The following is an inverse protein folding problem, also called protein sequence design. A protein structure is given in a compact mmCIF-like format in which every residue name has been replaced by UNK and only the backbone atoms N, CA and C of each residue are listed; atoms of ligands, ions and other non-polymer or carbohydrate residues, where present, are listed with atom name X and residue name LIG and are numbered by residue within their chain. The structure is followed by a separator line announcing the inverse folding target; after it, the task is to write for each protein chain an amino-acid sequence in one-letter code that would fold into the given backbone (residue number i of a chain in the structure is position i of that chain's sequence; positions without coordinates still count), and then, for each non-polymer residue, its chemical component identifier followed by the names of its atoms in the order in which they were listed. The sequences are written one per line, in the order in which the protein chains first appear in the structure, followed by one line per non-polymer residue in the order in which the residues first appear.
data_IF_104032988789
#
_entry.id   IF_104032988789
#
_cell.length_a   1.000
_cell.length_b   1.000
_cell.length_c   1.000
_cell.angle_alpha   90.00
_cell.angle_beta   90.00
_cell.angle_gamma   90.00
#
_symmetry.space_group_name_H-M   'P 1'
#
loop_
_entity.id
_entity.type
_entity.pdbx_description
1 polymer ?
#
# COMPACT_ATOMS: atom_id res chain seq x y z
N UNK A 1 -7.89 19.34 -7.90
CA UNK A 1 -8.86 18.83 -7.13
C UNK A 1 -9.24 17.05 -7.84
N UNK A 2 -9.65 16.05 -6.28
CA UNK A 2 -9.86 14.67 -6.63
C UNK A 2 -11.23 14.53 -7.47
N UNK A 3 -10.87 13.73 -8.61
CA UNK A 3 -11.97 13.41 -9.69
C UNK A 3 -12.80 12.03 -9.24
N UNK A 4 -13.75 11.90 -8.88
CA UNK A 4 -14.69 10.84 -8.50
C UNK A 4 -15.52 10.55 -9.39
N UNK A 5 -15.92 9.17 -9.72
CA UNK A 5 -16.65 8.89 -10.82
C UNK A 5 -17.54 7.30 -9.80
N UNK A 6 -18.77 7.39 -10.09
CA UNK A 6 -19.58 5.88 -9.77
C UNK A 6 -19.46 4.94 -11.36
N UNK A 7 -19.41 3.28 -10.32
CA UNK A 7 -18.93 2.82 -11.40
C UNK A 7 -19.30 1.53 -10.72
N UNK A 8 -19.83 0.29 -11.97
CA UNK A 8 -20.37 -0.76 -10.77
C UNK A 8 -19.46 -2.14 -11.24
N UNK A 9 -18.80 -2.73 -10.53
CA UNK A 9 -17.64 -4.08 -10.09
C UNK A 9 -18.03 -5.38 -11.30
N UNK A 10 -17.53 -5.35 -12.70
CA UNK A 10 -18.07 -6.29 -13.12
C UNK A 10 -17.21 -7.82 -13.32
N UNK A 11 -16.00 -7.42 -12.78
CA UNK A 11 -15.04 -8.76 -13.12
C UNK A 11 -14.06 -8.53 -11.86
N UNK A 12 -13.87 -9.27 -10.78
CA UNK A 12 -12.69 -9.82 -10.14
C UNK A 12 -11.37 -10.19 -10.82
N UNK A 13 -10.35 -8.97 -10.77
CA UNK A 13 -9.53 -10.11 -11.76
C UNK A 13 -8.24 -10.28 -10.93
N UNK A 14 -8.05 -9.53 -9.69
CA UNK A 14 -6.76 -10.48 -8.58
C UNK A 14 -7.20 -10.06 -7.22
N UNK A 15 -6.76 -10.71 -6.52
CA UNK A 15 -6.88 -10.69 -5.07
C UNK A 15 -5.75 -11.11 -4.31
N UNK A 16 -5.23 -10.42 -3.43
CA UNK A 16 -4.19 -11.00 -2.63
C UNK A 16 -4.13 -10.03 -1.10
N UNK A 17 -3.67 -10.36 -0.22
CA UNK A 17 -3.79 -9.18 0.88
C UNK A 17 -3.28 -7.96 0.68
N UNK A 18 -4.38 -7.24 1.54
CA UNK A 18 -4.61 -6.02 1.32
C UNK A 18 -4.99 -5.03 -0.22
N UNK A 19 -4.77 -6.09 -1.19
CA UNK A 19 -5.53 -5.36 -2.17
C UNK A 19 -6.22 -6.42 -3.21
N UNK A 20 -7.45 -5.51 -3.95
CA UNK A 20 -8.24 -6.48 -4.89
C UNK A 20 -7.42 -5.91 -6.23
N UNK A 21 -7.63 -5.87 -7.05
CA UNK A 21 -8.40 -5.61 -8.43
C UNK A 21 -9.26 -5.68 -9.48
N UNK A 22 -10.35 -4.86 -10.05
CA UNK A 22 -11.33 -5.27 -10.28
C UNK A 22 -11.34 -4.50 -11.81
N UNK A 23 -12.31 -5.34 -12.65
CA UNK A 23 -12.50 -4.34 -14.20
C UNK A 23 -13.91 -3.52 -13.69
N UNK A 24 -14.46 -2.78 -13.82
CA UNK A 24 -15.79 -1.57 -13.72
C UNK A 24 -16.59 -1.75 -15.24
N UNK A 25 -17.90 -1.74 -14.94
CA UNK A 25 -18.91 -1.67 -16.45
C UNK A 25 -18.59 -0.89 -17.62
N UNK A 26 -17.88 0.05 -17.31
CA UNK A 26 -17.25 1.06 -18.36
C UNK A 26 -15.91 0.23 -18.99
N UNK A 27 -15.36 -0.71 -18.75
CA UNK A 27 -14.59 -1.43 -19.03
C UNK A 27 -13.39 -1.06 -18.23
N UNK A 28 -12.63 0.30 -17.53
CA UNK A 28 -12.24 0.47 -17.03
C UNK A 28 -11.34 -0.54 -15.95
N UNK A 29 -10.35 0.27 -15.14
CA UNK A 29 -9.72 -0.78 -14.40
C UNK A 29 -9.31 -0.31 -13.23
N UNK A 30 -9.46 -0.82 -11.71
CA UNK A 30 -9.84 -0.32 -10.20
C UNK A 30 -9.11 -1.35 -9.59
N UNK A 31 -8.27 -0.66 -8.51
CA UNK A 31 -7.82 -1.16 -7.50
C UNK A 31 -8.46 -0.75 -6.32
N UNK A 32 -8.68 -1.24 -5.24
CA UNK A 32 -9.19 -1.32 -3.85
C UNK A 32 -7.72 -2.33 -2.79
N UNK A 33 -8.08 -0.83 -1.95
CA UNK A 33 -6.76 -1.14 -0.59
C UNK A 33 -8.00 -1.79 0.24
N UNK A 34 -7.84 -3.19 0.39
CA UNK A 34 -9.07 -3.76 1.19
C UNK A 34 -8.93 -3.41 2.51
N UNK A 35 -8.14 -3.18 3.45
CA UNK A 35 -7.59 -2.77 4.62
C UNK A 35 -8.34 -1.20 4.81
N UNK A 36 -8.41 -0.31 3.64
CA UNK A 36 -9.16 1.03 3.82
C UNK A 36 -10.46 0.75 3.52
N UNK A 37 -10.94 0.47 2.21
CA UNK A 37 -12.34 0.10 1.89
C UNK A 37 -12.75 -0.91 1.67
N UNK A 38 -12.32 -2.15 2.17
CA UNK A 38 -13.05 -3.38 2.41
C UNK A 38 -12.55 -3.83 0.79
N UNK A 39 -13.45 -5.47 0.85
CA UNK A 39 -13.30 -5.66 -0.51
C UNK A 39 -14.68 -5.68 -1.23
N UNK A 40 -14.52 -5.15 -2.67
CA UNK A 40 -15.71 -5.09 -3.43
C UNK A 40 -15.92 -6.22 -3.86
N UNK A 41 -17.24 -6.33 -4.36
CA UNK A 41 -17.80 -8.01 -5.09
C UNK A 41 -18.24 -7.30 -5.84
N UNK A 42 -18.73 -8.19 -7.42
CA UNK A 42 -19.44 -8.29 -8.39
C UNK A 42 -20.60 -7.53 -8.11
N UNK A 43 -20.70 -6.54 -9.07
CA UNK A 43 -22.36 -6.20 -8.68
C UNK A 43 -22.44 -4.92 -7.37
N UNK A 44 -21.10 -4.86 -6.89
CA UNK A 44 -21.46 -3.48 -5.84
C UNK A 44 -20.60 -2.40 -6.97
N UNK A 45 -21.37 -1.25 -6.44
CA UNK A 45 -21.27 0.29 -6.38
C UNK A 45 -20.13 0.63 -6.00
N UNK A 46 -18.99 1.13 -7.03
CA UNK A 46 -17.90 1.84 -6.29
C UNK A 46 -17.77 3.34 -6.68
N UNK A 47 -17.25 4.17 -5.88
CA UNK A 47 -16.64 5.55 -6.04
C UNK A 47 -14.96 5.28 -6.29
N UNK A 48 -14.68 5.84 -7.74
CA UNK A 48 -13.56 5.48 -7.83
C UNK A 48 -12.93 7.01 -7.95
N UNK A 49 -11.75 7.00 -7.71
CA UNK A 49 -10.80 8.57 -7.95
C UNK A 49 -9.98 8.22 -9.26
N UNK A 50 -10.33 8.67 -10.56
CA UNK A 50 -9.76 8.06 -11.49
C UNK A 50 -8.51 9.76 -12.28
N UNK A 51 -8.29 10.67 -11.10
CA UNK A 51 -7.38 11.59 -11.49
C UNK A 51 -5.72 10.96 -11.79
N UNK A 52 -5.50 9.53 -11.56
CA UNK A 52 -4.11 10.00 -11.65
C UNK A 52 -3.96 9.31 -13.75
N UNK A 53 -5.25 8.20 -13.85
CA UNK A 53 -5.00 8.19 -14.88
C UNK A 53 -5.47 9.49 -15.81
N UNK A 54 -5.97 9.75 -15.59
CA UNK A 54 -6.33 11.38 -16.04
C UNK A 54 -5.23 11.86 -16.79
N UNK A 55 -4.42 12.24 -15.68
CA UNK A 55 -3.42 12.57 -15.54
C UNK A 55 -1.71 11.84 -16.12
N UNK A 56 -2.46 10.64 -16.69
CA UNK A 56 -0.98 9.53 -17.15
C UNK A 56 0.01 9.69 -15.58
N UNK A 57 -0.79 9.66 -14.99
CA UNK A 57 0.71 9.61 -13.96
C UNK A 57 1.43 8.40 -13.37
N UNK A 58 1.47 7.27 -14.57
CA UNK A 58 2.13 5.83 -14.01
C UNK A 58 1.44 4.70 -13.26
N UNK A 59 0.37 5.07 -12.90
CA UNK A 59 -0.43 3.92 -12.42
C UNK A 59 -0.73 2.75 -13.34
N UNK A 60 -0.47 2.59 -14.32
CA UNK A 60 -0.91 1.40 -15.40
C UNK A 60 -2.08 1.50 -15.72
N UNK A 61 -2.54 2.98 -15.44
CA UNK A 61 -4.36 2.78 -16.04
C UNK A 61 -5.21 2.54 -15.22
N UNK A 62 -5.29 2.19 -13.77
CA UNK A 62 -5.84 1.85 -12.67
C UNK A 62 -6.43 3.29 -12.23
N UNK A 63 -7.39 2.86 -11.66
CA UNK A 63 -8.09 4.84 -10.77
C UNK A 63 -8.30 3.46 -9.40
N UNK A 64 -8.38 4.56 -8.44
CA UNK A 64 -8.23 3.98 -7.09
C UNK A 64 -9.79 3.78 -6.78
N UNK A 65 -9.79 3.00 -5.73
CA UNK A 65 -11.38 2.67 -5.20
C UNK A 65 -11.37 3.43 -3.91
N UNK A 66 -12.14 4.76 -3.94
CA UNK A 66 -12.30 5.50 -2.55
C UNK A 66 -13.13 4.88 -1.82
N UNK A 67 -14.15 4.26 -2.20
CA UNK A 67 -15.60 3.92 -1.65
C UNK A 67 -16.16 2.68 -1.91
N UNK A 68 -16.76 1.81 -1.48
CA UNK A 68 -17.68 0.79 -1.48
C UNK A 68 -18.95 1.01 -1.44
N UNK A 69 -20.27 1.41 -2.08
CA UNK A 69 -21.36 1.26 -1.80
C UNK A 69 -22.14 1.19 -0.59
N UNK A 70 -22.72 0.89 0.57
CA UNK A 70 -23.87 0.50 1.24
C UNK A 70 -22.65 -0.53 2.02
N UNK A 71 -21.29 -0.42 2.05
CA UNK A 71 -20.11 -1.34 2.96
C UNK A 71 -19.78 -0.59 4.05
N UNK A 72 -19.71 -1.31 5.02
CA UNK A 72 -19.12 -0.62 6.20
C UNK A 72 -17.22 -0.76 6.39
N UNK A 73 -16.43 -0.31 6.19
CA UNK A 73 -14.92 -0.63 6.22
C UNK A 73 -14.58 -1.08 7.66
N UNK A 74 -13.37 -2.16 7.51
CA UNK A 74 -12.71 -2.65 8.56
C UNK A 74 -12.48 -1.71 8.98
N UNK A 75 -13.11 -2.17 10.32
CA UNK A 75 -12.24 -0.95 11.42
C UNK A 75 -11.06 -1.77 12.09
N UNK A 76 -9.66 -1.57 12.30
CA UNK A 76 -8.85 -1.61 12.89
C UNK A 76 -9.21 -1.67 14.18
N UNK A 77 -9.01 -2.25 15.09
CA UNK A 77 -8.53 -2.48 16.77
C UNK A 77 -7.90 -2.29 17.51
N UNK A 78 -6.99 -1.30 17.17
CA UNK A 78 -5.54 -1.81 17.74
C UNK A 78 -5.20 -0.89 18.98
N UNK A 79 -5.03 -1.41 20.13
CA UNK A 79 -5.28 -0.61 21.58
C UNK A 79 -4.37 0.41 22.19
N UNK A 80 -3.10 0.56 20.80
CA UNK A 80 -2.45 1.87 20.55
C UNK A 80 -2.39 2.27 19.08
N UNK A 81 -2.88 3.45 18.86
CA UNK A 81 -3.16 4.00 17.53
C UNK A 81 -2.66 5.30 17.01
N UNK A 82 -1.69 5.43 16.02
CA UNK A 82 -1.47 6.04 15.07
C UNK A 82 -2.06 6.03 13.97
N UNK A 83 -2.88 7.81 13.45
CA UNK A 83 -3.34 8.40 11.93
C UNK A 83 -2.33 8.50 11.25
N UNK A 84 -2.58 7.75 9.96
CA UNK A 84 -1.78 8.11 8.45
C UNK A 84 -3.24 8.87 7.62
N UNK A 85 -2.43 9.46 6.62
CA UNK A 85 -3.23 10.24 6.09
C UNK A 85 -4.26 11.21 6.93
N UNK A 86 -3.65 11.57 8.17
CA UNK A 86 -4.27 12.45 8.87
C UNK A 86 -4.81 13.89 7.90
N UNK A 87 -6.07 14.38 8.68
CA UNK A 87 -6.72 15.45 7.73
C UNK A 87 -7.20 14.90 6.69
N UNK A 88 -7.55 14.06 5.95
CA UNK A 88 -8.17 13.24 4.58
C UNK A 88 -8.92 12.67 4.59
N UNK A 89 -9.79 12.32 4.04
CA UNK A 89 -10.79 11.24 3.85
C UNK A 89 -10.33 9.66 4.16
N UNK A 90 -9.24 9.55 3.55
CA UNK A 90 -8.48 8.43 3.89
C UNK A 90 -7.61 8.01 4.82
N UNK A 91 -8.11 9.09 5.92
CA UNK A 91 -7.53 8.89 6.89
C UNK A 91 -7.10 7.10 7.33
N UNK A 92 -6.46 6.54 8.00
CA UNK A 92 -6.34 5.18 8.37
C UNK A 92 -5.89 5.20 9.90
N UNK A 93 -6.40 3.92 10.60
CA UNK A 93 -5.31 3.79 11.83
C UNK A 93 -4.80 2.48 11.65
N UNK A 94 -3.58 2.83 12.46
CA UNK A 94 -2.29 1.66 12.41
C UNK A 94 -2.24 1.48 13.66
N UNK A 95 -1.55 0.04 13.71
CA UNK A 95 -0.96 0.04 15.14
C UNK A 95 0.32 0.19 15.31
N UNK A 96 1.40 1.27 15.80
CA UNK A 96 2.80 1.49 15.88
C UNK A 96 3.71 0.67 16.31
N UNK A 97 4.62 -0.19 15.52
CA UNK A 97 5.85 -0.39 16.25
C UNK A 97 6.27 0.45 17.03
N UNK A 98 6.80 0.07 17.97
CA UNK A 98 7.85 0.65 19.25
C UNK A 98 8.85 0.10 19.20
N UNK A 99 10.22 0.29 18.68
CA UNK A 99 11.38 -0.10 19.13
C UNK A 99 12.18 0.22 20.48
N UNK A 100 12.12 -0.92 21.28
CA UNK A 100 13.16 -0.22 22.52
C UNK A 100 14.65 -0.32 22.44
N UNK A 101 15.05 -0.21 20.92
CA UNK A 101 16.55 -0.54 21.29
C UNK A 101 16.93 1.11 20.03
N UNK A 102 17.83 1.29 20.64
CA UNK A 102 18.64 2.74 20.41
C UNK A 102 19.94 2.89 19.24
N UNK A 103 20.23 1.65 18.74
CA UNK A 103 21.23 1.20 18.26
C UNK A 103 21.03 0.32 16.94
N UNK A 104 21.51 0.64 16.12
CA UNK A 104 21.67 -0.72 15.00
C UNK A 104 22.52 -1.90 15.14
N UNK A 105 23.33 -2.21 16.00
CA UNK A 105 24.12 -3.28 16.20
C UNK A 105 25.02 -4.10 15.22
N UNK A 106 25.32 -3.14 14.62
CA UNK A 106 26.60 -3.35 13.03
C UNK A 106 25.54 -3.39 12.09
N UNK A 107 23.91 -3.52 12.01
CA UNK A 107 23.37 -3.81 10.90
C UNK A 107 23.71 -2.74 9.58
N UNK A 108 24.11 -3.38 8.41
CA UNK A 108 24.16 -2.19 7.59
C UNK A 108 22.76 -1.83 6.79
N UNK A 109 23.04 -0.52 6.64
CA UNK A 109 21.91 0.21 5.87
C UNK A 109 22.36 0.89 5.05
N UNK A 110 21.61 0.13 3.39
CA UNK A 110 21.70 0.76 2.34
C UNK A 110 20.47 2.02 2.27
N UNK A 111 20.72 2.88 1.53
CA UNK A 111 19.59 4.36 1.52
C UNK A 111 19.56 4.00 -0.11
N UNK A 112 18.18 3.88 -0.77
CA UNK A 112 17.68 3.72 -1.62
C UNK A 112 16.67 5.11 -1.76
N UNK A 113 16.82 5.91 -3.22
CA UNK A 113 15.71 6.80 -3.15
C UNK A 113 14.59 6.82 -4.09
N UNK A 114 14.42 5.78 -4.48
CA UNK A 114 13.61 5.35 -5.07
C UNK A 114 12.93 3.69 -4.64
N UNK A 115 11.85 3.43 -4.91
CA UNK A 115 11.20 2.14 -4.58
C UNK A 115 11.76 1.23 -5.33
N UNK A 116 12.06 1.22 -6.53
CA UNK A 116 12.15 0.32 -7.81
C UNK A 116 13.49 -0.70 -7.55
N UNK A 117 14.43 0.46 -6.33
CA UNK A 117 15.99 -0.35 -6.32
C UNK A 117 16.05 -1.15 -5.35
N UNK A 118 14.75 -1.41 -4.65
CA UNK A 118 14.81 -3.10 -4.38
C UNK A 118 14.98 -4.23 -5.03
N UNK A 119 15.01 -3.93 -6.36
CA UNK A 119 15.15 -4.90 -6.99
C UNK A 119 16.73 -5.37 -7.02
N UNK A 120 17.04 -4.21 -8.12
CA UNK A 120 18.79 -4.18 -8.45
C UNK A 120 19.65 -4.83 -6.50
N UNK A 121 18.96 -3.96 -5.40
CA UNK A 121 19.77 -4.50 -4.19
C UNK A 121 19.26 -6.17 -3.72
N UNK A 122 18.20 -6.44 -4.15
CA UNK A 122 17.89 -7.68 -4.63
C UNK A 122 18.57 -8.90 -5.33
N UNK A 123 19.04 -8.66 -5.92
CA UNK A 123 19.82 -9.04 -7.14
C UNK A 123 21.27 -8.95 -6.94
N UNK A 124 21.94 -7.90 -6.45
CA UNK A 124 23.18 -7.88 -6.35
C UNK A 124 23.67 -8.38 -4.54
N UNK A 125 22.90 -8.50 -4.23
CA UNK A 125 22.93 -9.11 -2.63
C UNK A 125 22.50 -10.65 -2.35
N UNK A 126 22.98 -11.13 -3.14
CA UNK A 126 22.56 -12.89 -3.74
C UNK A 126 22.35 -13.36 -2.55
N UNK A 127 23.19 -13.32 -1.22
CA UNK A 127 23.05 -14.34 -0.40
C UNK A 127 22.49 -13.25 0.78
N UNK A 128 22.25 -12.07 1.04
CA UNK A 128 21.64 -11.71 2.15
C UNK A 128 20.45 -11.40 2.63
N UNK A 129 19.66 -11.65 3.30
CA UNK A 129 18.12 -11.58 3.56
C UNK A 129 18.40 -9.72 4.06
N UNK A 130 16.79 -9.09 3.07
CA UNK A 130 17.34 -8.05 3.25
C UNK A 130 15.70 -7.68 4.11
N UNK A 131 15.58 -6.43 5.04
CA UNK A 131 14.80 -5.84 5.60
C UNK A 131 14.73 -4.42 5.05
N UNK A 132 13.34 -4.49 4.43
CA UNK A 132 13.23 -3.39 3.47
C UNK A 132 12.21 -2.26 4.20
N UNK A 133 12.56 -1.16 4.44
CA UNK A 133 12.07 0.15 5.52
C UNK A 133 11.52 1.06 4.59
N UNK A 134 10.19 1.05 3.90
CA UNK A 134 9.86 1.95 3.36
C UNK A 134 9.51 3.25 3.83
N UNK A 135 10.12 4.48 3.39
CA UNK A 135 9.73 5.75 4.17
C UNK A 135 9.08 6.86 3.54
N UNK A 136 8.63 8.08 3.54
CA UNK A 136 8.00 8.95 3.32
C UNK A 136 7.95 8.75 1.75
N UNK A 137 8.48 10.20 0.92
CA UNK A 137 8.64 10.40 -0.09
C UNK A 137 8.45 9.49 -1.20
N UNK A 138 9.17 7.97 -1.09
CA UNK A 138 8.63 7.23 -2.22
C UNK A 138 7.56 6.05 -1.71
N UNK A 139 7.07 6.39 -0.63
CA UNK A 139 6.65 5.82 0.02
C UNK A 139 4.94 5.03 -1.22
N UNK A 140 4.24 3.96 -1.48
CA UNK A 140 3.15 3.76 -1.42
C UNK A 140 2.43 2.51 -0.53
N UNK A 141 1.64 2.09 -0.61
CA UNK A 141 0.55 1.09 -0.08
C UNK A 141 1.78 -0.15 -0.28
N UNK A 142 1.76 -1.03 0.68
CA UNK A 142 3.14 -1.86 -0.03
C UNK A 142 2.12 -3.45 -0.71
N UNK A 143 0.96 -3.02 -0.18
CA UNK A 143 0.12 -4.31 -1.24
C UNK A 143 -0.06 -3.95 -2.43
N UNK A 144 0.51 -2.60 -3.19
CA UNK A 144 0.84 -2.04 -4.37
C UNK A 144 1.47 -2.82 -5.59
N UNK A 145 2.86 -2.94 -3.95
CA UNK A 145 4.33 -3.30 -5.02
C UNK A 145 4.14 -4.67 -5.49
N UNK A 146 4.16 -4.80 -6.63
CA UNK A 146 3.89 -6.06 -7.33
C UNK A 146 5.77 -6.56 -7.54
N UNK A 147 6.57 -5.85 -7.29
CA UNK A 147 8.35 -6.02 -7.20
C UNK A 147 8.13 -6.57 -5.41
N UNK A 148 7.86 -5.89 -4.29
CA UNK A 148 8.28 -6.15 -3.28
C UNK A 148 6.98 -7.85 -2.93
N UNK A 149 6.09 -8.00 -3.57
CA UNK A 149 5.71 -8.99 -3.44
C UNK A 149 6.20 -9.92 -3.90
N UNK A 150 6.56 -10.12 -5.02
CA UNK A 150 7.56 -11.23 -5.71
C UNK A 150 8.80 -11.63 -4.46
N UNK A 151 9.64 -10.16 -4.20
CA UNK A 151 10.86 -10.84 -3.43
C UNK A 151 10.41 -10.96 -2.01
N UNK A 152 9.13 -10.83 -1.58
CA UNK A 152 8.58 -11.92 -0.16
C UNK A 152 8.57 -13.11 -0.63
N UNK A 153 7.76 -13.29 -2.01
CA UNK A 153 7.18 -14.66 -2.03
C UNK A 153 8.38 -15.65 -2.30
N UNK A 154 10.09 -15.04 -2.71
CA UNK A 154 11.24 -15.94 -3.38
C UNK A 154 12.18 -15.24 -1.86
N UNK A 155 11.33 -15.55 -0.82
CA UNK A 155 12.43 -15.19 0.30
C UNK A 155 13.47 -14.34 0.70
N UNK A 156 13.65 -13.14 -0.28
CA UNK A 156 14.50 -11.93 -0.75
C UNK A 156 14.20 -11.34 0.19
N UNK A 157 12.59 -10.94 0.75
CA UNK A 157 12.20 -9.42 1.75
C UNK A 157 12.25 -10.48 2.95
N UNK A 158 13.10 -10.33 4.09
CA UNK A 158 12.73 -11.53 5.41
C UNK A 158 11.69 -10.64 6.51
N UNK A 159 11.50 -9.02 6.00
CA UNK A 159 10.63 -8.10 7.13
C UNK A 159 10.57 -7.38 5.90
N UNK A 160 8.94 -6.48 6.31
CA UNK A 160 9.13 -5.37 5.15
C UNK A 160 8.60 -4.23 6.83
N UNK A 161 8.51 -3.05 6.63
CA UNK A 161 8.43 -1.88 7.55
C UNK A 161 7.81 -0.72 7.08
N UNK A 162 7.29 -0.08 6.82
CA UNK A 162 6.38 1.17 6.31
C UNK A 162 6.14 2.73 7.44
N UNK A 163 6.77 3.55 7.04
CA UNK A 163 7.17 4.65 8.03
C UNK A 163 6.24 5.91 6.94
N UNK A 164 6.02 7.02 7.64
CA UNK A 164 5.48 8.11 7.42
C UNK A 164 3.78 7.96 6.74
N UNK A 165 3.71 8.28 5.42
CA UNK A 165 2.60 7.96 4.34
C UNK A 165 2.58 6.49 4.21
N UNK A 166 3.58 5.75 3.96
CA UNK A 166 3.79 4.24 3.88
C UNK A 166 2.91 3.54 4.81
N UNK A 167 2.19 2.35 4.15
CA UNK A 167 1.55 1.55 4.84
C UNK A 167 1.44 0.08 4.86
N UNK A 168 0.70 -0.71 5.24
CA UNK A 168 0.69 -1.97 5.04
C UNK A 168 2.01 -3.06 4.95
N UNK A 169 3.03 -2.67 5.72
CA UNK A 169 4.04 -3.80 5.95
C UNK A 169 4.18 -4.41 7.45
N UNK A 170 5.16 -5.35 7.51
CA UNK A 170 4.69 -5.88 8.70
C UNK A 170 4.92 -5.32 10.35
N UNK A 171 5.58 -4.37 9.92
CA UNK A 171 5.86 -3.42 10.58
C UNK A 171 5.03 -1.74 10.63
N UNK A 172 4.68 -1.37 11.66
CA UNK A 172 4.26 0.05 11.02
C UNK A 172 4.69 1.18 11.88
N UNK A 173 5.96 2.14 11.93
CA UNK A 173 6.81 2.49 12.16
C UNK A 173 6.19 3.96 12.43
N UNK A 174 6.23 4.61 13.55
CA UNK A 174 5.20 5.74 13.73
C UNK A 174 5.85 7.40 13.26
N UNK A 175 6.56 7.34 13.23
CA UNK A 175 7.37 8.52 12.36
C UNK A 175 9.08 8.13 12.09
N UNK A 176 9.13 8.78 10.68
CA UNK A 176 10.92 8.71 10.91
C UNK A 176 11.13 10.08 11.14
N UNK A 177 11.64 10.89 11.97
CA UNK A 177 12.33 11.96 12.22
C UNK A 177 12.59 12.36 10.45
N UNK A 178 12.04 13.65 10.10
CA UNK A 178 12.30 14.34 8.95
C UNK A 178 13.50 15.17 9.20
#
# INVERSE_FOLDING_TARGET
MPRFQSATVSEIIEQRDGLQKVKLDDGSRAYALTDVVGRPQIGDVVIVNTIAVDLALGTGGWHVVHWVEGKRNPSPRPEENVLKARYLSEQIEVSPHISTRSDLQGARVLLCLLHSHIGAVAITSASARLGYLMTDQASLPLALSDLAQQLIEVNRLAMTATAGQAFGGDLEVVNVPS
#
